data_IF_272520230330
#
_entry.id   IF_272520230330
#
_cell.length_a   1.000
_cell.length_b   1.000
_cell.length_c   1.000
_cell.angle_alpha   90.00
_cell.angle_beta   90.00
_cell.angle_gamma   90.00
#
_symmetry.space_group_name_H-M   'P 1'
#
loop_
_entity.id
_entity.type
_entity.pdbx_description
1 polymer ?
#
# COMPACT_ATOMS: atom_id res chain seq x y z
N UNK A 1 -21.73 37.56 -6.04
CA UNK A 1 -19.90 37.65 -7.05
C UNK A 1 -19.99 37.03 -6.28
N UNK A 2 -19.27 35.86 -7.10
CA UNK A 2 -18.96 34.39 -7.07
C UNK A 2 -17.53 34.62 -6.89
N UNK A 3 -16.52 34.37 -5.77
CA UNK A 3 -15.60 34.58 -5.73
C UNK A 3 -15.03 33.36 -6.87
N UNK A 4 -14.24 33.48 -8.05
CA UNK A 4 -13.11 33.11 -8.48
C UNK A 4 -12.30 32.62 -7.70
N UNK A 5 -12.35 31.74 -6.90
CA UNK A 5 -11.34 31.15 -6.41
C UNK A 5 -9.58 30.45 -7.19
N UNK A 6 -8.89 31.53 -7.19
CA UNK A 6 -7.61 31.59 -7.89
C UNK A 6 -7.57 29.85 -8.01
N UNK A 7 -7.63 29.16 -9.18
CA UNK A 7 -6.79 27.71 -9.10
C UNK A 7 -5.44 28.11 -8.92
N UNK A 8 -4.78 27.28 -7.93
CA UNK A 8 -3.73 26.84 -7.37
C UNK A 8 -2.87 26.47 -8.81
N UNK A 9 -1.66 27.26 -9.32
CA UNK A 9 -0.85 27.22 -10.45
C UNK A 9 -0.27 25.75 -10.81
N UNK A 10 -0.65 24.89 -9.46
CA UNK A 10 0.11 23.96 -8.64
C UNK A 10 -1.08 23.10 -8.88
N UNK A 11 -0.69 21.46 -9.20
CA UNK A 11 -1.43 20.15 -8.83
C UNK A 11 -2.26 19.83 -7.38
N UNK A 12 -3.19 19.60 -6.64
CA UNK A 12 -3.05 19.32 -5.40
C UNK A 12 -2.48 18.82 -4.81
N UNK A 13 -1.77 17.47 -5.33
CA UNK A 13 -0.65 17.11 -4.66
C UNK A 13 0.75 17.41 -4.93
N UNK A 14 1.23 18.94 -5.61
CA UNK A 14 2.09 19.18 -5.35
C UNK A 14 3.02 19.72 -3.97
N UNK A 15 4.19 19.02 -3.94
CA UNK A 15 5.16 19.45 -2.65
C UNK A 15 4.95 18.31 -2.09
N UNK A 16 4.23 16.65 -2.18
CA UNK A 16 3.94 15.33 -1.50
C UNK A 16 4.88 14.32 -2.03
N UNK A 17 5.05 13.82 -1.28
CA UNK A 17 5.74 12.42 -1.64
C UNK A 17 4.58 11.21 -1.59
N UNK A 18 4.38 10.44 -2.62
CA UNK A 18 3.44 9.45 -2.47
C UNK A 18 4.44 7.39 -2.68
N UNK A 19 4.11 7.37 -1.85
CA UNK A 19 4.55 5.93 -2.10
C UNK A 19 3.35 4.94 -2.54
N UNK A 20 4.40 3.82 -3.57
CA UNK A 20 3.20 3.03 -4.75
C UNK A 20 4.06 1.63 -3.99
N UNK A 21 2.84 0.99 -3.18
CA UNK A 21 3.54 -0.94 -3.05
C UNK A 21 2.87 -1.64 -4.25
N UNK A 22 2.00 -1.03 -5.36
CA UNK A 22 1.42 -2.17 -6.32
C UNK A 22 2.95 -2.51 -6.79
N UNK A 23 2.53 -3.80 -7.57
CA UNK A 23 2.96 -4.74 -8.37
C UNK A 23 2.37 -4.61 -9.94
N UNK A 24 1.38 -4.35 -9.97
CA UNK A 24 0.32 -4.46 -11.20
C UNK A 24 -0.26 -2.91 -11.18
N UNK A 25 -0.62 -2.63 -12.48
CA UNK A 25 -1.27 -0.87 -12.95
C UNK A 25 -0.44 0.06 -11.94
N UNK A 26 1.24 -0.27 -11.27
CA UNK A 26 1.87 0.63 -10.57
C UNK A 26 2.42 1.99 -11.43
N UNK A 27 2.07 1.58 -13.04
CA UNK A 27 2.63 2.88 -13.79
C UNK A 27 1.40 3.74 -13.86
N UNK A 28 -0.03 3.52 -14.01
CA UNK A 28 -0.98 3.77 -13.84
C UNK A 28 -1.50 4.71 -12.82
N UNK A 29 -1.00 4.25 -11.35
CA UNK A 29 -1.35 4.60 -10.86
C UNK A 29 -0.19 5.68 -10.20
N UNK A 30 0.91 5.33 -10.61
CA UNK A 30 1.95 6.57 -10.52
C UNK A 30 1.65 7.30 -11.24
N UNK A 31 1.32 7.16 -12.60
CA UNK A 31 1.31 8.51 -13.72
C UNK A 31 -0.26 9.26 -13.24
N UNK A 32 -1.37 8.90 -12.55
CA UNK A 32 -2.47 9.51 -12.44
C UNK A 32 -1.88 10.20 -11.04
N UNK A 33 -0.75 10.01 -10.02
CA UNK A 33 -0.62 10.95 -8.89
C UNK A 33 0.27 12.15 -9.47
N UNK A 34 1.04 11.31 -10.50
CA UNK A 34 1.80 12.59 -11.00
C UNK A 34 1.46 13.85 -11.56
N UNK A 35 0.52 13.34 -12.28
CA UNK A 35 -0.76 14.43 -13.14
C UNK A 35 -0.98 15.09 -12.14
N UNK A 36 -1.23 14.73 -10.81
CA UNK A 36 -2.12 15.72 -9.78
C UNK A 36 -0.49 16.55 -9.22
N UNK A 37 0.63 16.36 -9.24
CA UNK A 37 1.69 17.13 -8.75
C UNK A 37 2.60 16.58 -7.77
N UNK A 38 2.04 14.95 -7.54
CA UNK A 38 2.58 13.85 -6.39
C UNK A 38 4.34 13.73 -6.62
N UNK A 39 5.13 13.75 -6.44
CA UNK A 39 6.71 13.18 -6.66
C UNK A 39 5.81 11.49 -5.99
N UNK A 40 6.69 10.58 -6.75
CA UNK A 40 6.17 9.06 -6.70
C UNK A 40 7.44 8.52 -6.11
N UNK A 41 7.34 7.37 -5.54
CA UNK A 41 8.53 6.71 -5.06
C UNK A 41 7.61 5.38 -5.09
N UNK A 42 8.24 4.37 -6.32
CA UNK A 42 7.88 3.12 -6.47
C UNK A 42 8.19 2.12 -6.15
N UNK A 43 7.90 0.95 -4.73
CA UNK A 43 8.45 0.14 -5.09
C UNK A 43 7.30 -1.28 -4.65
N UNK A 44 7.67 -2.04 -5.34
CA UNK A 44 6.82 -3.31 -5.78
C UNK A 44 6.90 -3.94 -4.05
N UNK A 45 5.45 -3.88 -3.18
CA UNK A 45 6.15 -5.00 -2.05
C UNK A 45 5.99 -6.79 -2.36
N UNK A 46 5.74 -6.78 -3.25
CA UNK A 46 5.82 -8.25 -3.93
C UNK A 46 5.94 -8.61 -5.45
N UNK A 47 5.76 -9.37 -5.90
CA UNK A 47 5.77 -10.27 -7.46
C UNK A 47 4.82 -10.80 -7.15
N UNK A 48 3.98 -11.30 -8.38
CA UNK A 48 2.97 -12.45 -9.07
C UNK A 48 4.00 -13.20 -9.63
N UNK A 49 3.92 -14.60 -9.12
CA UNK A 49 4.59 -15.78 -9.55
C UNK A 49 3.84 -16.22 -10.74
N UNK A 50 4.34 -15.80 -12.05
CA UNK A 50 3.42 -16.41 -13.38
C UNK A 50 3.00 -18.02 -13.02
N UNK A 51 2.19 -18.74 -13.41
CA UNK A 51 1.68 -20.28 -12.67
C UNK A 51 2.62 -21.09 -13.68
N UNK A 52 2.97 -21.04 -15.10
CA UNK A 52 4.03 -21.64 -15.55
C UNK A 52 5.48 -21.94 -14.95
N UNK A 53 6.38 -20.69 -14.11
CA UNK A 53 7.30 -20.59 -13.51
C UNK A 53 7.17 -20.98 -12.02
N UNK A 54 5.90 -21.80 -11.59
CA UNK A 54 5.47 -21.84 -10.32
C UNK A 54 5.66 -23.19 -9.62
N UNK A 55 7.05 -23.61 -9.27
CA UNK A 55 7.37 -24.44 -8.42
C UNK A 55 6.28 -25.82 -7.35
N UNK A 56 5.94 -24.62 -6.70
CA UNK A 56 5.07 -24.95 -6.10
C UNK A 56 3.66 -26.47 -6.51
N UNK A 57 3.40 -25.25 -7.87
CA UNK A 57 2.01 -25.89 -8.26
C UNK A 57 2.16 -26.99 -9.31
N UNK A 58 3.84 -26.99 -9.76
CA UNK A 58 4.44 -27.61 -10.30
C UNK A 58 4.84 -29.29 -9.73
N UNK A 59 4.80 -28.83 -8.21
CA UNK A 59 5.09 -29.97 -7.32
C UNK A 59 3.80 -30.77 -7.06
N UNK A 60 2.68 -29.79 -6.23
CA UNK A 60 0.99 -30.11 -6.35
C UNK A 60 0.65 -31.32 -7.81
N UNK A 61 0.88 -30.41 -9.11
CA UNK A 61 0.75 -31.04 -10.19
C UNK A 61 1.30 -32.56 -10.12
N UNK A 62 2.64 -32.59 -10.27
CA UNK A 62 2.97 -34.21 -9.91
C UNK A 62 2.56 -35.33 -9.23
N UNK A 63 2.43 -34.38 -7.65
CA UNK A 63 1.79 -34.99 -6.70
C UNK A 63 0.70 -35.42 -6.95
N UNK A 64 -0.51 -34.68 -7.41
CA UNK A 64 -1.56 -35.04 -8.03
C UNK A 64 -1.69 -36.53 -9.23
N UNK A 65 -0.64 -36.01 -10.06
CA UNK A 65 -0.80 -37.56 -11.14
C UNK A 65 0.16 -38.88 -10.66
N UNK A 66 1.14 -38.53 -9.51
CA UNK A 66 1.81 -39.57 -8.63
C UNK A 66 0.48 -40.29 -8.05
N UNK A 67 -0.30 -39.83 -7.00
CA UNK A 67 -1.36 -40.11 -6.00
C UNK A 67 -2.72 -39.24 -6.46
N UNK A 68 -3.25 -39.62 -7.24
CA UNK A 68 -4.70 -39.08 -7.35
C UNK A 68 -5.74 -38.91 -6.41
N UNK A 69 -6.30 -37.88 -6.57
CA UNK A 69 -6.89 -37.40 -5.19
C UNK A 69 -8.77 -38.20 -5.65
N UNK A 70 -9.18 -38.63 -5.01
CA UNK A 70 -10.35 -39.10 -4.83
C UNK A 70 -11.70 -37.58 -5.41
N UNK A 71 -11.41 -36.52 -4.41
CA UNK A 71 -12.30 -35.23 -4.74
C UNK A 71 -11.26 -34.25 -5.43
N UNK A 72 -11.78 -33.34 -5.96
CA UNK A 72 -10.92 -32.20 -6.72
C UNK A 72 -11.98 -30.83 -6.37
N UNK A 73 -11.75 -30.08 -5.63
CA UNK A 73 -12.17 -28.58 -5.51
C UNK A 73 -11.94 -28.09 -6.40
N UNK A 74 -12.67 -27.12 -7.46
CA UNK A 74 -12.14 -26.05 -8.25
C UNK A 74 -12.92 -25.15 -7.83
N UNK A 75 -12.03 -23.65 -7.20
CA UNK A 75 -12.91 -22.51 -6.73
C UNK A 75 -13.05 -21.32 -7.68
N UNK A 76 -11.83 -21.46 -8.55
CA UNK A 76 -12.10 -19.90 -9.46
C UNK A 76 -11.57 -20.71 -11.31
N UNK A 77 -12.55 -20.21 -12.26
CA UNK A 77 -12.08 -20.33 -13.56
C UNK A 77 -10.54 -20.19 -14.22
N UNK A 78 -10.50 -19.03 -13.58
CA UNK A 78 -9.20 -18.59 -14.71
C UNK A 78 -7.95 -19.23 -13.79
N UNK A 79 -7.96 -19.11 -12.16
CA UNK A 79 -7.45 -20.30 -11.93
C UNK A 79 -6.99 -21.83 -12.31
N UNK A 80 -8.26 -22.56 -12.27
CA UNK A 80 -8.44 -23.74 -12.83
C UNK A 80 -7.56 -23.70 -14.04
N UNK A 81 -8.16 -22.78 -15.54
CA UNK A 81 -7.34 -22.78 -16.32
C UNK A 81 -5.74 -22.32 -16.59
N UNK A 82 -5.44 -22.20 -15.75
CA UNK A 82 -4.26 -21.76 -15.91
C UNK A 82 -3.52 -22.54 -15.02
N UNK A 83 -4.52 -23.22 -13.92
CA UNK A 83 -3.28 -25.02 -13.68
C UNK A 83 -3.14 -26.01 -14.85
N UNK A 84 -3.96 -25.75 -15.65
CA UNK A 84 -4.27 -27.04 -17.24
C UNK A 84 -3.07 -26.13 -17.76
N UNK A 85 -3.20 -24.94 -18.12
CA UNK A 85 -2.40 -24.29 -18.85
C UNK A 85 -0.69 -24.24 -18.80
N UNK A 86 -0.96 -23.90 -17.70
CA UNK A 86 0.56 -24.32 -16.90
C UNK A 86 1.32 -26.01 -16.94
N UNK A 87 0.23 -26.90 -17.10
CA UNK A 87 0.56 -28.59 -16.55
C UNK A 87 0.58 -28.82 -17.91
N UNK A 88 0.21 -27.98 -19.36
CA UNK A 88 0.62 -28.29 -20.97
C UNK A 88 1.69 -27.87 -20.91
N UNK A 89 2.26 -26.83 -20.74
CA UNK A 89 3.66 -26.01 -20.92
C UNK A 89 4.80 -27.19 -20.04
N UNK A 90 4.31 -27.67 -19.34
CA UNK A 90 5.72 -28.68 -18.69
C UNK A 90 5.33 -29.71 -18.72
N UNK A 91 4.32 -30.22 -19.78
CA UNK A 91 4.44 -31.62 -20.84
C UNK A 91 3.64 -32.37 -19.85
N UNK A 92 3.01 -31.99 -18.74
CA UNK A 92 2.03 -32.93 -18.09
C UNK A 92 0.44 -32.83 -18.49
N UNK A 93 0.03 -31.70 -19.25
CA UNK A 93 -1.42 -31.74 -18.82
C UNK A 93 -2.10 -32.93 -19.69
N UNK A 94 -1.59 -33.47 -20.55
CA UNK A 94 -2.31 -34.77 -20.79
C UNK A 94 -2.88 -35.86 -19.77
N UNK A 95 -1.45 -36.22 -19.14
CA UNK A 95 -1.48 -36.88 -17.99
C UNK A 95 -2.09 -36.43 -16.99
N UNK A 96 -1.70 -34.97 -16.33
CA UNK A 96 -3.01 -34.37 -15.47
C UNK A 96 -4.46 -34.70 -15.86
N UNK A 97 -5.24 -34.20 -16.77
CA UNK A 97 -6.46 -34.53 -17.44
C UNK A 97 -6.78 -35.93 -17.79
N UNK A 98 -5.54 -36.84 -17.40
CA UNK A 98 -6.08 -38.23 -18.02
C UNK A 98 -6.90 -39.04 -16.54
N UNK A 99 -5.65 -38.63 -15.45
CA UNK A 99 -5.68 -38.58 -14.03
C UNK A 99 -7.25 -37.98 -13.64
N UNK A 100 -7.44 -36.36 -13.87
CA UNK A 100 -8.24 -36.12 -13.56
C UNK A 100 -10.32 -36.65 -13.96
N UNK A 101 -10.30 -37.15 -14.75
CA UNK A 101 -11.07 -37.40 -15.88
C UNK A 101 -12.30 -38.90 -14.92
N UNK A 102 -11.29 -39.47 -13.98
CA UNK A 102 -11.72 -40.48 -13.08
C UNK A 102 -11.98 -40.14 -11.54
N UNK A 103 -11.79 -38.74 -11.72
CA UNK A 103 -11.81 -38.22 -10.15
C UNK A 103 -13.59 -37.41 -9.80
N UNK A 104 -14.25 -37.23 -8.71
CA UNK A 104 -14.84 -36.54 -8.17
C UNK A 104 -14.49 -34.83 -8.16
N UNK A 105 -15.22 -34.06 -9.50
CA UNK A 105 -14.89 -32.23 -9.56
C UNK A 105 -15.85 -31.85 -8.98
N UNK A 106 -15.54 -31.06 -7.80
CA UNK A 106 -16.67 -29.77 -7.52
C UNK A 106 -16.14 -28.56 -7.69
N UNK A 107 -17.58 -27.65 -8.35
CA UNK A 107 -16.96 -26.60 -9.18
C UNK A 107 -17.68 -25.68 -7.77
N UNK A 108 -17.07 -24.71 -7.60
CA UNK A 108 -17.61 -23.53 -6.99
C UNK A 108 -18.52 -22.90 -7.44
N UNK A 109 -18.73 -23.04 -9.14
CA UNK A 109 -19.90 -21.93 -9.13
C UNK A 109 -19.88 -22.50 -10.63
N UNK A 110 -20.96 -21.30 -11.90
CA UNK A 110 -20.83 -21.48 -13.32
C UNK A 110 -19.75 -21.49 -14.18
N UNK A 111 -19.42 -20.32 -13.98
CA UNK A 111 -17.91 -20.45 -14.76
C UNK A 111 -16.70 -20.97 -14.39
N UNK A 112 -16.85 -21.71 -13.25
CA UNK A 112 -15.66 -22.69 -13.10
C UNK A 112 -16.17 -24.12 -13.44
N UNK A 113 -17.46 -24.47 -13.81
CA UNK A 113 -18.28 -25.39 -14.79
C UNK A 113 -17.86 -25.33 -15.69
N UNK A 114 -17.86 -24.49 -16.36
CA UNK A 114 -17.40 -23.61 -18.07
C UNK A 114 -15.83 -24.03 -17.81
N UNK A 115 -14.83 -23.86 -17.25
CA UNK A 115 -13.33 -24.03 -17.05
C UNK A 115 -13.62 -25.46 -17.34
N UNK A 116 -13.68 -26.29 -16.11
CA UNK A 116 -13.55 -27.85 -16.42
C UNK A 116 -14.22 -28.48 -17.29
N UNK A 117 -15.40 -28.00 -17.93
CA UNK A 117 -15.83 -28.92 -19.10
C UNK A 117 -15.13 -28.56 -20.37
N UNK A 118 -14.68 -26.71 -20.33
CA UNK A 118 -13.30 -26.85 -21.66
C UNK A 118 -12.48 -27.12 -21.83
N UNK A 119 -11.79 -27.73 -20.61
CA UNK A 119 -10.71 -29.19 -20.49
C UNK A 119 -10.88 -30.59 -20.75
N UNK A 120 -12.18 -30.45 -20.89
CA UNK A 120 -12.56 -31.77 -21.45
C UNK A 120 -12.82 -32.84 -19.58
N UNK A 121 -13.19 -32.12 -18.96
CA UNK A 121 -13.70 -32.73 -17.82
C UNK A 121 -15.57 -32.76 -17.27
N UNK A 122 -16.09 -33.58 -16.55
CA UNK A 122 -17.36 -33.13 -16.28
C UNK A 122 -16.76 -33.06 -14.66
N UNK A 123 -18.00 -32.23 -14.43
CA UNK A 123 -17.91 -31.67 -12.83
C UNK A 123 -19.17 -32.57 -12.58
N UNK A 124 -19.22 -32.82 -11.01
CA UNK A 124 -19.96 -34.01 -10.72
C UNK A 124 -21.06 -32.60 -9.90
N UNK A 125 -20.96 -31.35 -9.11
CA UNK A 125 -21.86 -30.76 -8.48
C UNK A 125 -21.11 -29.17 -8.59
N UNK A 126 -21.98 -28.61 -8.43
CA UNK A 126 -21.67 -26.92 -8.00
C UNK A 126 -22.83 -26.22 -7.37
N UNK A 127 -22.57 -25.38 -5.91
CA UNK A 127 -23.72 -24.72 -5.42
C UNK A 127 -24.52 -23.95 -6.29
N UNK A 128 -25.81 -23.71 -6.00
CA UNK A 128 -26.32 -22.57 -7.07
C UNK A 128 -25.56 -21.54 -6.27
N UNK A 129 -25.57 -21.29 -4.99
CA UNK A 129 -25.01 -19.81 -4.36
C UNK A 129 -23.86 -19.32 -5.29
N UNK A 130 -23.08 -19.74 -5.63
CA UNK A 130 -21.98 -19.90 -5.75
C UNK A 130 -20.72 -19.58 -4.94
N UNK A 131 -21.22 -20.41 -3.61
CA UNK A 131 -20.38 -19.88 -2.42
C UNK A 131 -19.61 -21.28 -2.06
N UNK A 132 -18.39 -21.01 -1.55
CA UNK A 132 -17.24 -21.68 -1.46
C UNK A 132 -17.80 -22.87 -0.21
N UNK A 133 -18.57 -21.99 0.83
CA UNK A 133 -19.10 -22.44 2.28
C UNK A 133 -20.24 -23.37 1.95
N UNK A 134 -20.53 -23.03 1.06
CA UNK A 134 -21.86 -24.60 0.75
C UNK A 134 -21.48 -25.76 -0.18
N UNK A 135 -19.82 -25.97 -0.74
CA UNK A 135 -19.15 -26.80 -1.33
C UNK A 135 -18.48 -27.88 0.48
N UNK A 136 -17.98 -26.92 1.10
CA UNK A 136 -17.31 -27.31 2.24
C UNK A 136 -18.54 -28.24 3.44
N UNK A 137 -19.58 -27.34 3.64
CA UNK A 137 -20.89 -28.00 4.22
C UNK A 137 -21.16 -29.75 3.63
N UNK A 138 -21.24 -29.51 2.46
CA UNK A 138 -21.28 -30.53 1.48
C UNK A 138 -20.39 -31.97 1.81
N UNK A 139 -19.06 -31.49 1.77
CA UNK A 139 -17.96 -31.79 1.82
C UNK A 139 -18.14 -33.33 3.45
N UNK A 140 -18.20 -32.55 4.65
CA UNK A 140 -18.16 -32.53 5.49
C UNK A 140 -19.18 -33.48 5.88
N UNK A 141 -20.47 -33.40 5.47
CA UNK A 141 -21.56 -33.86 5.46
C UNK A 141 -21.78 -35.15 4.90
N UNK A 142 -21.27 -35.27 3.85
CA UNK A 142 -20.70 -36.41 3.05
C UNK A 142 -19.81 -37.67 3.45
N UNK A 143 -18.42 -36.92 4.42
CA UNK A 143 -17.73 -37.79 4.87
C UNK A 143 -16.51 -37.24 4.36
N UNK A 144 -14.97 -37.21 5.11
CA UNK A 144 -14.28 -36.89 3.91
C UNK A 144 -13.27 -37.48 4.83
N UNK A 145 -13.01 -38.79 5.95
CA UNK A 145 -12.17 -39.30 6.48
C UNK A 145 -11.12 -40.14 5.86
N UNK A 146 -9.96 -39.90 5.61
CA UNK A 146 -9.46 -40.80 4.61
C UNK A 146 -9.25 -40.47 3.08
N UNK A 147 -10.39 -39.42 2.92
CA UNK A 147 -10.21 -39.07 1.39
C UNK A 147 -8.70 -38.39 1.03
N UNK A 148 -8.28 -37.95 -0.16
CA UNK A 148 -7.32 -37.36 -0.30
C UNK A 148 -8.03 -36.37 -1.57
N UNK A 149 -8.51 -34.93 -0.86
CA UNK A 149 -8.90 -33.63 -1.68
C UNK A 149 -7.47 -32.80 -1.90
N UNK A 150 -8.12 -32.41 -3.35
CA UNK A 150 -6.80 -31.68 -4.35
C UNK A 150 -7.87 -30.32 -3.97
N UNK A 151 -7.22 -29.07 -3.31
CA UNK A 151 -8.24 -28.00 -3.10
C UNK A 151 -7.35 -26.84 -4.45
N UNK A 152 -8.01 -26.47 -5.45
CA UNK A 152 -7.49 -25.34 -6.41
C UNK A 152 -7.80 -23.87 -5.28
N UNK A 153 -6.68 -23.41 -4.87
CA UNK A 153 -6.97 -22.06 -4.04
C UNK A 153 -7.05 -20.98 -4.76
N UNK A 154 -7.09 -19.72 -4.38
CA UNK A 154 -7.63 -18.86 -5.50
C UNK A 154 -6.49 -17.13 -4.62
N UNK A 155 -5.45 -17.76 -4.39
CA UNK A 155 -4.13 -16.45 -4.15
C UNK A 155 -4.25 -15.80 -2.74
N UNK A 156 -5.43 -15.96 -1.82
CA UNK A 156 -5.19 -15.53 -0.37
C UNK A 156 -5.70 -17.59 0.42
N UNK A 157 -4.75 -17.77 1.15
CA UNK A 157 -5.09 -18.86 2.48
C UNK A 157 -6.71 -19.04 2.09
N UNK A 158 -7.28 -20.11 2.49
CA UNK A 158 -9.00 -20.34 2.85
C UNK A 158 -8.63 -20.32 4.03
N UNK A 159 -8.80 -19.70 4.76
CA UNK A 159 -8.31 -19.49 6.42
C UNK A 159 -10.16 -20.61 7.24
N UNK A 160 -9.79 -21.70 7.51
CA UNK A 160 -11.05 -22.62 7.80
C UNK A 160 -11.17 -23.70 6.92
N UNK A 161 -11.03 -23.60 5.47
CA UNK A 161 -11.40 -24.39 4.65
C UNK A 161 -10.71 -25.38 4.51
N UNK A 162 -9.81 -25.44 4.50
CA UNK A 162 -8.76 -26.57 4.55
C UNK A 162 -8.26 -27.32 5.54
N UNK A 163 -8.16 -26.29 6.62
CA UNK A 163 -8.62 -26.69 8.40
C UNK A 163 -9.56 -27.37 8.30
N UNK A 164 -10.72 -27.17 8.20
CA UNK A 164 -12.05 -27.60 8.41
C UNK A 164 -12.22 -29.74 7.95
N UNK A 165 -11.20 -29.24 6.67
CA UNK A 165 -11.45 -30.48 5.88
C UNK A 165 -10.25 -31.82 6.73
N UNK A 166 -9.00 -30.95 7.28
CA UNK A 166 -8.04 -31.80 7.92
C UNK A 166 -8.57 -32.62 9.16
N UNK A 167 -9.51 -31.31 9.49
CA UNK A 167 -9.90 -31.39 10.81
C UNK A 167 -11.32 -32.59 10.95
N UNK A 168 -11.83 -33.19 10.09
CA UNK A 168 -12.46 -34.49 9.59
C UNK A 168 -11.87 -35.35 8.66
N UNK A 169 -9.98 -35.44 9.06
CA UNK A 169 -9.99 -36.72 8.50
C UNK A 169 -9.19 -36.70 7.21
N UNK A 170 -9.24 -35.28 5.90
CA UNK A 170 -9.09 -35.56 5.11
C UNK A 170 -8.00 -35.28 4.55
N UNK A 171 -6.86 -36.11 3.88
CA UNK A 171 -5.66 -35.13 3.16
C UNK A 171 -5.70 -34.54 2.34
N UNK A 172 -5.48 -33.21 2.72
CA UNK A 172 -6.17 -32.06 1.54
C UNK A 172 -4.55 -31.83 0.87
N UNK A 173 -4.73 -31.36 -0.51
CA UNK A 173 -3.64 -31.40 -1.21
C UNK A 173 -3.67 -30.07 -2.01
N UNK A 174 -3.13 -28.72 -1.41
CA UNK A 174 -3.51 -27.41 -2.10
C UNK A 174 -2.64 -27.28 -3.15
N UNK A 175 -3.40 -26.90 -4.26
CA UNK A 175 -3.10 -26.95 -5.57
C UNK A 175 -3.02 -24.85 -5.75
N UNK A 176 -1.79 -24.04 -5.59
CA UNK A 176 -1.75 -22.75 -5.32
C UNK A 176 -1.49 -22.33 -6.99
N UNK A 177 -2.62 -21.28 -7.00
CA UNK A 177 -2.48 -20.91 -8.69
C UNK A 177 -2.78 -19.25 -7.65
N UNK A 178 -2.24 -18.35 -8.37
CA UNK A 178 -2.26 -16.63 -7.78
C UNK A 178 -1.10 -16.68 -6.78
N UNK A 179 0.10 -16.95 -6.66
CA UNK A 179 1.30 -17.20 -5.59
C UNK A 179 1.72 -15.98 -5.85
N UNK A 180 2.07 -15.52 -4.85
CA UNK A 180 2.80 -13.95 -4.22
C UNK A 180 4.06 -14.48 -3.78
N UNK A 181 5.12 -13.63 -4.00
CA UNK A 181 6.14 -13.65 -3.99
C UNK A 181 7.20 -12.33 -3.41
N UNK A 182 7.95 -12.12 -2.69
CA UNK A 182 8.65 -11.04 -2.37
C UNK A 182 9.01 -10.79 -3.31
N UNK A 183 9.12 -9.14 -3.78
CA UNK A 183 10.08 -8.50 -4.93
C UNK A 183 11.82 -9.01 -4.92
N UNK A 184 12.16 -9.30 -6.53
CA UNK A 184 13.12 -9.91 -6.51
C UNK A 184 14.25 -9.37 -6.04
N UNK A 185 14.14 -7.84 -6.16
CA UNK A 185 15.12 -6.82 -5.24
C UNK A 185 14.45 -5.98 -4.57
N UNK A 186 15.09 -6.54 -3.22
CA UNK A 186 14.32 -5.41 -2.03
C UNK A 186 14.88 -4.19 -1.51
N UNK A 187 15.92 -3.97 -2.61
CA UNK A 187 16.11 -1.92 -2.33
C UNK A 187 15.29 -1.15 -2.84
N UNK A 188 14.44 -1.22 -3.55
CA UNK A 188 13.58 -0.24 -3.75
C UNK A 188 11.95 -0.43 -2.35
N UNK A 189 12.05 -1.40 -1.79
CA UNK A 189 11.02 -1.71 -0.64
C UNK A 189 11.80 -1.26 0.66
N UNK A 190 12.50 -1.52 0.24
CA UNK A 190 13.95 -1.72 1.79
C UNK A 190 13.95 0.38 1.92
N UNK A 191 14.02 1.35 0.91
CA UNK A 191 14.37 2.79 0.42
C UNK A 191 12.83 3.14 0.60
N UNK A 192 11.68 2.52 0.13
CA UNK A 192 10.42 3.22 0.44
C UNK A 192 9.88 2.82 2.24
N UNK A 193 10.50 1.80 2.78
CA UNK A 193 10.50 1.57 4.39
C UNK A 193 11.35 2.68 5.20
N UNK A 194 12.28 3.29 4.63
CA UNK A 194 13.22 4.03 5.35
C UNK A 194 12.83 5.51 4.98
N UNK A 195 12.24 5.66 4.11
CA UNK A 195 11.33 6.48 3.56
C UNK A 195 10.01 6.94 4.42
N UNK A 196 9.65 6.00 4.68
CA UNK A 196 8.42 5.92 5.48
C UNK A 196 8.84 6.02 7.03
N UNK A 197 9.87 5.63 7.71
CA UNK A 197 10.37 5.68 9.17
C UNK A 197 10.99 7.11 9.36
N UNK A 198 11.32 7.43 8.48
CA UNK A 198 11.94 8.40 8.34
C UNK A 198 11.23 10.29 7.85
N UNK A 199 9.89 9.70 7.50
CA UNK A 199 8.71 10.83 7.64
C UNK A 199 9.19 11.78 6.76
N UNK A 200 9.49 10.99 5.56
CA UNK A 200 9.85 11.01 4.23
C UNK A 200 8.85 11.04 2.84
N UNK A 201 7.89 10.58 3.13
CA UNK A 201 6.65 10.01 2.59
C UNK A 201 5.31 11.06 3.19
N UNK A 202 4.26 11.33 2.27
CA UNK A 202 3.36 11.49 2.89
C UNK A 202 2.14 10.86 2.89
N UNK A 203 2.44 9.98 1.98
CA UNK A 203 1.05 8.35 2.16
C UNK A 203 2.19 7.55 1.45
N UNK A 204 1.28 5.93 2.36
CA UNK A 204 1.59 5.41 1.37
C UNK A 204 0.24 4.60 0.68
N UNK A 205 0.41 3.94 -0.20
CA UNK A 205 -0.51 3.58 -1.29
C UNK A 205 -0.83 1.81 -1.42
N UNK A 206 -1.65 1.42 -0.96
CA UNK A 206 -1.84 -0.03 -1.03
C UNK A 206 -3.48 -0.45 -2.35
N UNK A 207 -2.95 -1.35 -3.46
CA UNK A 207 -4.25 -1.77 -3.98
C UNK A 207 -4.38 -3.77 -3.74
N UNK A 208 -3.75 -3.99 -2.79
CA UNK A 208 -3.99 -5.32 -2.03
C UNK A 208 -3.45 -5.57 -0.81
N UNK A 209 -4.38 -6.72 -0.21
CA UNK A 209 -3.76 -6.95 1.31
C UNK A 209 -2.65 -7.71 1.51
N UNK A 210 -2.09 -8.54 0.63
CA UNK A 210 -0.71 -9.30 0.19
C UNK A 210 0.31 -7.72 -0.05
N UNK A 211 0.27 -6.89 -0.38
CA UNK A 211 0.92 -5.77 -0.07
C UNK A 211 1.26 -5.23 0.74
N UNK A 212 0.42 -4.62 1.58
CA UNK A 212 0.49 -4.39 3.17
C UNK A 212 1.24 -5.41 3.57
N UNK A 213 0.52 -6.61 3.71
CA UNK A 213 0.88 -7.80 4.56
C UNK A 213 2.76 -7.92 4.06
N UNK A 214 3.17 -7.75 3.20
CA UNK A 214 4.62 -8.11 2.56
C UNK A 214 5.45 -6.68 3.30
N UNK A 215 4.80 -5.53 2.88
CA UNK A 215 5.41 -4.26 3.67
C UNK A 215 5.98 -4.46 5.14
N UNK A 216 4.82 -4.60 6.20
CA UNK A 216 4.78 -4.86 7.11
C UNK A 216 5.78 -6.37 7.48
N UNK A 217 5.37 -7.37 7.14
CA UNK A 217 6.59 -8.57 7.07
C UNK A 217 7.73 -8.06 6.80
N UNK A 218 8.32 -7.04 5.99
CA UNK A 218 9.27 -7.13 5.27
C UNK A 218 10.10 -5.46 6.34
N UNK A 219 8.99 -4.84 7.31
CA UNK A 219 9.53 -3.89 8.16
C UNK A 219 9.71 -4.84 9.56
N UNK A 220 9.01 -5.79 10.05
CA UNK A 220 9.38 -6.74 10.95
C UNK A 220 10.51 -7.31 11.04
N UNK A 221 11.18 -8.26 9.33
CA UNK A 221 12.47 -8.56 9.50
C UNK A 221 13.57 -7.65 9.27
N UNK A 222 13.61 -6.39 9.36
CA UNK A 222 14.50 -5.41 9.38
C UNK A 222 14.35 -4.80 10.96
N UNK A 223 13.76 -5.30 11.57
CA UNK A 223 13.28 -4.43 12.96
C UNK A 223 13.39 -2.90 13.02
N UNK A 224 12.04 -2.94 12.04
CA UNK A 224 11.84 -1.19 12.06
C UNK A 224 10.00 -1.53 11.79
N UNK A 225 9.64 -2.30 12.35
CA UNK A 225 7.99 -2.87 12.58
C UNK A 225 7.47 -1.42 13.52
N UNK A 226 7.98 -1.17 14.78
CA UNK A 226 7.61 -0.29 15.37
C UNK A 226 7.61 1.04 15.14
N UNK A 227 8.58 1.29 14.14
CA UNK A 227 9.00 2.72 14.07
C UNK A 227 8.19 3.20 12.78
N UNK A 228 7.81 1.94 11.85
CA UNK A 228 6.74 1.66 10.71
C UNK A 228 5.39 2.47 11.07
N UNK A 229 4.49 1.58 12.02
CA UNK A 229 3.59 1.88 12.61
C UNK A 229 3.39 2.82 13.14
N UNK A 230 4.26 3.72 14.06
CA UNK A 230 4.42 5.05 14.85
C UNK A 230 4.18 6.03 13.49
N UNK A 231 4.83 5.74 12.44
CA UNK A 231 4.61 6.86 11.13
C UNK A 231 3.47 6.81 10.24
N UNK A 232 2.95 5.25 10.32
CA UNK A 232 1.51 5.53 9.79
C UNK A 232 0.33 6.11 10.61
N UNK A 233 0.99 5.73 11.81
CA UNK A 233 -0.35 6.52 12.72
C UNK A 233 -0.42 8.38 12.55
N UNK A 234 0.42 8.70 12.73
CA UNK A 234 0.26 9.86 12.71
C UNK A 234 0.88 10.96 11.51
N UNK A 235 2.07 10.63 10.88
CA UNK A 235 2.83 11.12 9.82
C UNK A 235 2.78 10.57 8.37
N UNK A 236 2.44 9.45 8.28
CA UNK A 236 2.24 8.80 6.44
C UNK A 236 0.67 8.38 6.57
N UNK A 237 -0.25 8.81 5.46
CA UNK A 237 -1.63 8.17 5.21
C UNK A 237 -1.35 7.14 4.28
N UNK A 238 -2.06 5.92 5.12
CA UNK A 238 -1.90 4.76 4.51
C UNK A 238 -3.12 4.56 3.84
N UNK A 239 -3.24 4.80 2.28
CA UNK A 239 -4.06 4.65 2.08
C UNK A 239 -4.61 3.43 1.14
N UNK A 240 -5.59 2.79 1.04
CA UNK A 240 -6.16 1.24 0.78
C UNK A 240 -7.34 1.76 0.07
N UNK A 241 -7.34 0.84 -1.35
CA UNK A 241 -8.30 0.91 -2.56
C UNK A 241 -9.39 0.45 -1.73
N UNK A 242 -9.44 -0.27 -1.13
CA UNK A 242 -10.78 -0.91 -0.46
C UNK A 242 -10.44 -1.78 0.95
N UNK A 243 -11.35 -2.18 1.53
CA UNK A 243 -11.49 -2.89 3.18
C UNK A 243 -11.06 -3.76 2.61
N UNK A 244 -10.88 -4.79 2.33
CA UNK A 244 -10.21 -6.07 2.10
C UNK A 244 -8.61 -5.90 2.22
N UNK A 245 -8.03 -4.85 1.49
CA UNK A 245 -6.81 -4.63 1.27
C UNK A 245 -5.97 -3.99 2.71
N UNK A 246 -7.08 -3.27 3.33
CA UNK A 246 -6.99 -2.29 4.56
C UNK A 246 -6.51 -3.78 5.90
N UNK A 247 -7.10 -4.71 6.11
CA UNK A 247 -7.43 -5.66 6.97
C UNK A 247 -6.05 -6.18 8.06
N UNK A 248 -4.85 -6.32 6.53
CA UNK A 248 -3.35 -6.44 7.57
C UNK A 248 -3.02 -5.02 8.01
N UNK A 249 -3.49 -3.60 7.88
CA UNK A 249 -2.70 -2.48 8.51
C UNK A 249 -3.81 -2.76 9.88
N UNK A 250 -4.52 -2.63 10.00
CA UNK A 250 -5.86 -2.35 10.87
C UNK A 250 -5.92 -3.10 11.80
N UNK A 251 -5.48 -5.00 11.69
CA UNK A 251 -4.93 -6.23 12.75
C UNK A 251 -3.59 -5.67 13.35
N UNK A 252 -3.11 -4.35 12.92
CA UNK A 252 -2.05 -3.83 13.66
C UNK A 252 -2.45 -2.62 14.25
N UNK A 253 -3.39 -1.96 14.56
CA UNK A 253 -4.22 -0.93 14.95
C UNK A 253 -3.77 -0.19 13.99
N UNK A 254 -3.58 0.10 12.57
CA UNK A 254 -3.40 1.27 12.03
C UNK A 254 -4.52 1.66 11.25
N UNK A 255 -4.96 3.10 11.55
CA UNK A 255 -6.00 3.51 10.58
C UNK A 255 -5.81 4.04 9.55
N UNK A 256 -7.12 3.42 8.10
CA UNK A 256 -5.82 3.89 7.10
C UNK A 256 -7.85 4.68 6.29
N UNK A 257 -6.87 5.49 5.43
CA UNK A 257 -8.15 6.27 4.39
C UNK A 257 -9.13 5.34 3.36
N UNK A 258 -9.99 5.57 2.30
CA UNK A 258 -10.58 4.32 1.62
C UNK A 258 -11.45 5.24 0.80
N UNK A 259 -11.08 4.92 -0.51
CA UNK A 259 -12.07 5.68 -1.47
C UNK A 259 -13.52 4.94 -1.52
N UNK A 260 -15.26 5.65 -1.72
CA UNK A 260 -16.02 5.23 -1.63
C UNK A 260 -16.24 3.96 -2.77
N UNK A 261 -15.11 4.09 -3.74
CA UNK A 261 -15.46 3.34 -5.17
C UNK A 261 -13.86 2.66 -5.06
N UNK A 262 -13.89 1.56 -4.95
CA UNK A 262 -12.48 0.57 -4.97
C UNK A 262 -11.89 0.81 -6.33
N UNK A 263 -11.40 1.67 -6.74
CA UNK A 263 -10.44 2.42 -7.82
C UNK A 263 -9.63 2.87 -7.89
N UNK A 264 -8.80 3.33 -8.63
CA UNK A 264 -7.07 4.02 -8.56
C UNK A 264 -7.75 5.44 -8.90
N UNK A 265 -8.76 6.08 -9.92
CA UNK A 265 -9.01 6.94 -9.66
C UNK A 265 -9.59 7.80 -8.36
N UNK A 266 -10.50 6.99 -8.08
CA UNK A 266 -11.20 7.33 -6.86
C UNK A 266 -10.59 7.86 -5.40
N UNK A 267 -9.49 6.63 -5.72
CA UNK A 267 -8.17 6.78 -4.59
C UNK A 267 -7.19 7.90 -4.81
N UNK A 268 -7.21 8.67 -6.14
CA UNK A 268 -6.03 9.30 -5.80
C UNK A 268 -6.39 10.98 -5.84
N UNK A 269 -8.32 10.77 -5.74
CA UNK A 269 -8.82 12.02 -6.04
C UNK A 269 -9.05 11.68 -4.58
N UNK A 270 -9.09 11.09 -3.29
CA UNK A 270 -9.10 10.91 -1.90
C UNK A 270 -8.04 12.01 -1.24
N UNK A 271 -6.48 10.84 -2.09
CA UNK A 271 -5.09 11.57 -1.59
C UNK A 271 -5.09 13.31 -1.87
N UNK A 272 -6.05 14.06 -2.92
CA UNK A 272 -5.94 15.20 -3.33
C UNK A 272 -6.39 16.05 -2.42
N UNK A 273 -7.68 15.59 -1.62
CA UNK A 273 -8.30 15.95 -0.50
C UNK A 273 -7.37 15.78 1.01
N UNK A 274 -7.21 14.94 1.07
CA UNK A 274 -6.51 14.26 2.65
C UNK A 274 -5.02 14.81 3.02
N UNK A 275 -4.45 14.89 1.66
CA UNK A 275 -2.57 15.48 1.89
C UNK A 275 -2.79 17.26 1.68
N UNK A 276 -3.68 17.69 1.48
CA UNK A 276 -3.53 18.91 1.78
C UNK A 276 -4.26 19.58 2.84
N UNK A 277 -5.48 18.76 3.49
CA UNK A 277 -6.40 19.00 4.61
C UNK A 277 -5.53 18.77 5.81
N UNK A 278 -4.22 17.51 6.09
CA UNK A 278 -3.17 17.82 6.85
C UNK A 278 -2.09 18.59 6.50
N UNK A 279 -2.18 19.44 5.58
CA UNK A 279 -0.58 20.40 5.62
C UNK A 279 -0.81 21.67 6.30
N UNK A 280 -0.07 21.74 7.34
CA UNK A 280 0.11 22.71 8.43
C UNK A 280 0.06 24.15 7.74
N UNK A 281 -1.08 24.74 7.57
CA UNK A 281 -1.01 26.29 7.19
C UNK A 281 -1.06 27.21 8.33
N UNK A 282 0.01 28.29 8.78
CA UNK A 282 0.17 29.35 9.35
C UNK A 282 0.42 30.81 8.40
N UNK A 283 -0.08 32.11 9.56
CA UNK A 283 -0.18 32.86 8.95
C UNK A 283 1.20 33.56 9.15
N UNK A 284 2.13 33.97 8.73
CA UNK A 284 3.68 34.64 9.17
C UNK A 284 4.17 35.50 8.44
N UNK A 285 4.24 36.73 8.80
CA UNK A 285 4.88 38.23 8.22
C UNK A 285 3.97 38.57 7.46
N UNK A 286 2.47 38.10 7.06
CA UNK A 286 1.46 38.96 6.39
C UNK A 286 1.36 37.95 5.16
N UNK A 287 1.82 36.60 5.09
CA UNK A 287 1.96 35.62 4.21
C UNK A 287 0.96 34.56 4.20
N UNK A 288 0.23 33.81 4.08
CA UNK A 288 -0.59 32.30 4.07
C UNK A 288 0.92 31.04 4.25
N UNK A 289 1.58 30.75 4.68
CA UNK A 289 2.59 29.66 4.67
C UNK A 289 1.97 28.33 4.72
N UNK A 290 1.91 27.64 3.95
CA UNK A 290 1.58 25.90 3.89
C UNK A 290 2.52 25.06 4.18
N UNK A 291 3.02 24.25 4.92
CA UNK A 291 3.84 23.43 5.36
C UNK A 291 3.73 21.91 4.08
N UNK A 292 4.38 21.57 3.56
CA UNK A 292 3.87 20.40 2.55
C UNK A 292 4.76 19.35 3.20
N UNK A 293 4.91 17.85 2.17
CA UNK A 293 5.90 16.91 2.37
C UNK A 293 7.75 17.76 2.33
N UNK A 294 7.63 17.97 0.91
CA UNK A 294 8.95 18.49 0.43
C UNK A 294 9.11 19.78 0.15
N UNK A 295 7.89 20.53 -0.32
CA UNK A 295 7.87 21.76 -0.71
C UNK A 295 7.22 22.54 0.39
N UNK A 296 6.91 24.04 0.41
CA UNK A 296 6.50 25.06 0.88
C UNK A 296 5.10 26.21 0.05
N UNK A 297 4.28 25.92 0.45
CA UNK A 297 3.12 27.60 -0.61
C UNK A 297 3.17 28.41 -0.03
N UNK A 298 3.52 29.63 -0.40
CA UNK A 298 3.64 30.86 0.20
C UNK A 298 2.14 31.62 -0.96
N UNK A 299 0.99 31.80 -0.38
CA UNK A 299 0.20 33.25 -0.82
C UNK A 299 -0.34 31.97 -2.20
N UNK A 300 -0.35 30.90 -2.45
CA UNK A 300 -0.62 29.77 -3.46
C UNK A 300 0.68 29.46 -4.17
N UNK A 301 1.51 30.44 -4.03
CA UNK A 301 2.77 30.08 -5.11
C UNK A 301 3.65 28.66 -4.48
N UNK A 302 3.96 27.68 -5.36
CA UNK A 302 4.44 26.77 -4.92
C UNK A 302 6.48 26.80 -4.99
N UNK A 303 6.96 26.55 -3.40
CA UNK A 303 8.34 26.84 -3.17
C UNK A 303 8.97 25.53 -2.88
N UNK A 304 9.81 24.88 -3.75
CA UNK A 304 10.73 23.84 -3.64
C UNK A 304 11.82 23.87 -2.18
N UNK A 305 12.09 23.22 -1.74
CA UNK A 305 12.66 23.44 -0.25
C UNK A 305 13.50 22.14 -0.23
N UNK A 306 15.19 22.47 -0.42
CA UNK A 306 15.81 21.62 0.32
C UNK A 306 15.72 20.96 1.28
N UNK A 307 16.08 19.30 1.72
CA UNK A 307 15.68 18.49 2.39
C UNK A 307 15.97 19.36 3.87
N UNK A 308 17.79 19.67 4.33
CA UNK A 308 18.32 20.49 5.22
C UNK A 308 16.77 21.89 5.38
N UNK A 309 16.61 22.31 4.69
CA UNK A 309 15.33 23.67 4.70
C UNK A 309 14.17 23.17 5.22
N UNK A 310 13.74 22.01 5.14
CA UNK A 310 12.31 21.68 5.47
C UNK A 310 12.16 21.21 6.91
N UNK A 311 13.85 20.47 7.06
CA UNK A 311 14.50 20.00 8.66
C UNK A 311 13.70 21.41 9.52
N UNK A 312 14.94 22.08 8.91
CA UNK A 312 14.40 23.82 9.86
C UNK A 312 13.38 24.20 9.88
N UNK A 313 12.51 23.98 8.85
CA UNK A 313 11.27 24.96 8.69
C UNK A 313 10.25 24.00 9.68
N UNK A 314 10.18 22.21 9.43
CA UNK A 314 9.49 21.70 10.37
C UNK A 314 9.92 21.81 12.06
N UNK A 315 11.12 21.97 12.20
CA UNK A 315 11.55 22.57 13.85
C UNK A 315 11.42 23.29 14.11
N UNK A 316 10.88 24.92 13.45
CA UNK A 316 10.31 25.88 13.90
C UNK A 316 8.91 26.14 13.99
N UNK A 317 8.46 25.38 13.04
CA UNK A 317 6.89 25.35 13.32
C UNK A 317 6.36 24.43 13.67
N UNK A 318 7.38 23.67 14.61
CA UNK A 318 6.52 22.72 15.86
C UNK A 318 5.89 23.65 16.30
N UNK A 319 6.41 24.24 17.50
CA UNK A 319 6.26 25.82 18.21
C UNK A 319 6.22 27.07 17.26
N UNK A 320 5.06 27.42 16.49
CA UNK A 320 5.20 29.08 15.76
C UNK A 320 5.91 30.13 16.25
N UNK A 321 6.41 30.66 15.87
CA UNK A 321 6.51 31.91 17.08
C UNK A 321 7.42 32.01 17.99
N UNK A 322 7.69 30.84 18.57
CA UNK A 322 9.15 30.50 19.85
C UNK A 322 10.45 30.49 19.10
N UNK A 323 11.24 30.84 19.60
CA UNK A 323 12.87 30.70 19.41
C UNK A 323 13.74 29.67 19.68
N UNK A 324 14.09 28.73 18.74
CA UNK A 324 14.45 27.88 18.16
C UNK A 324 16.17 27.56 18.32
N UNK A 325 16.74 27.19 19.79
CA UNK A 325 18.04 27.71 20.07
C UNK A 325 18.88 27.33 18.72
N UNK A 326 19.97 27.35 18.14
CA UNK A 326 21.22 26.90 17.24
C UNK A 326 21.56 25.56 16.92
N UNK A 327 21.52 25.08 18.39
CA UNK A 327 22.25 23.60 18.63
C UNK A 327 20.98 22.80 18.73
N UNK A 328 19.66 23.05 18.68
CA UNK A 328 18.36 22.44 18.41
C UNK A 328 17.94 22.18 16.99
N UNK A 329 18.42 23.23 16.13
CA UNK A 329 18.28 23.58 14.85
C UNK A 329 19.39 22.54 14.42
N UNK A 330 20.51 22.45 14.80
CA UNK A 330 21.56 21.92 14.53
C UNK A 330 21.30 19.83 14.11
N UNK A 331 20.84 19.77 15.46
CA UNK A 331 20.13 18.44 15.92
C UNK A 331 19.09 17.87 14.87
N UNK A 332 18.32 18.99 14.25
CA UNK A 332 17.34 18.96 13.42
C UNK A 332 17.99 18.55 12.27
N UNK A 333 19.04 18.83 11.58
CA UNK A 333 19.75 18.39 10.06
C UNK A 333 19.43 17.49 9.91
N UNK A 334 19.68 17.18 8.38
CA UNK A 334 19.99 15.93 7.81
C UNK A 334 21.51 15.47 8.44
N UNK A 335 22.31 14.58 8.01
CA UNK A 335 23.56 14.17 8.36
C UNK A 335 24.64 14.39 9.11
N UNK A 336 25.69 14.36 9.35
CA UNK A 336 26.54 14.84 10.44
C UNK A 336 27.14 16.08 10.63
N UNK A 337 26.42 17.48 9.96
CA UNK A 337 26.71 18.57 10.18
C UNK A 337 27.43 18.59 11.51
N UNK A 338 28.41 19.14 12.04
CA UNK A 338 29.21 19.50 13.33
C UNK A 338 29.07 20.86 13.87
N UNK A 339 28.91 21.92 13.58
CA UNK A 339 28.67 22.80 13.76
C UNK A 339 28.10 23.71 13.25
N UNK A 340 27.55 25.14 14.09
CA UNK A 340 26.48 25.84 14.11
C UNK A 340 26.94 26.70 12.40
N UNK A 341 27.50 26.27 11.83
CA UNK A 341 27.48 27.34 10.09
C UNK A 341 26.50 26.51 9.91
N UNK A 342 26.59 24.98 9.56
CA UNK A 342 25.82 24.25 8.71
C UNK A 342 24.44 24.78 8.76
N UNK A 343 23.76 24.91 10.03
CA UNK A 343 22.31 25.57 10.57
C UNK A 343 22.18 26.98 9.37
N UNK A 344 23.61 28.41 9.88
CA UNK A 344 23.22 29.18 9.20
C UNK A 344 23.18 29.19 7.61
N UNK A 345 23.99 27.99 6.88
CA UNK A 345 24.06 27.99 5.20
C UNK A 345 22.86 27.43 5.14
N UNK A 346 21.83 26.62 5.97
CA UNK A 346 20.99 25.75 5.50
C UNK A 346 19.77 26.63 5.88
N UNK A 347 19.96 27.63 6.25
CA UNK A 347 18.89 28.94 6.93
C UNK A 347 19.10 29.74 5.84
N UNK A 348 20.05 30.73 5.27
CA UNK A 348 20.10 31.38 4.26
C UNK A 348 19.10 30.51 2.86
N UNK A 349 19.82 29.54 2.53
CA UNK A 349 18.77 28.49 1.50
C UNK A 349 17.94 28.44 1.47
N UNK A 350 17.21 27.94 2.86
CA UNK A 350 15.77 28.08 3.49
C UNK A 350 15.23 29.71 3.28
N UNK A 351 15.32 30.29 3.66
CA UNK A 351 15.03 32.46 3.09
C UNK A 351 15.09 32.39 1.62
N UNK A 352 15.96 32.02 0.71
CA UNK A 352 16.11 32.10 -0.78
C UNK A 352 15.03 30.76 -1.34
N UNK A 353 14.65 30.20 -0.94
CA UNK A 353 14.16 29.39 -1.22
C UNK A 353 12.87 29.45 -1.11
N UNK A 354 12.06 30.11 0.35
CA UNK A 354 10.92 30.85 0.22
C UNK A 354 10.21 31.97 -0.60
N UNK A 355 11.32 32.99 -1.03
CA UNK A 355 11.58 33.99 -1.67
C UNK A 355 10.72 35.35 -1.15
N UNK A 356 10.51 34.82 0.56
CA UNK A 356 10.16 35.86 1.68
C UNK A 356 10.88 35.90 2.63
N UNK A 357 12.17 36.77 2.89
CA UNK A 357 13.28 36.44 3.94
C UNK A 357 12.48 36.47 5.29
N UNK A 358 11.84 37.60 5.34
CA UNK A 358 10.88 37.99 6.61
C UNK A 358 9.99 37.37 7.52
N UNK A 359 9.97 36.03 6.49
CA UNK A 359 8.96 34.53 7.47
C UNK A 359 9.96 33.83 8.25
N UNK A 360 11.76 34.39 8.53
CA UNK A 360 12.12 33.57 9.74
C UNK A 360 13.07 34.59 10.07
N UNK A 361 12.54 35.00 11.03
CA UNK A 361 13.18 36.01 12.07
C UNK A 361 14.34 35.09 12.65
N UNK A 362 15.52 36.07 12.69
CA UNK A 362 16.86 36.31 13.56
C UNK A 362 17.06 36.69 14.53
N UNK A 363 16.73 35.74 15.91
CA UNK A 363 17.01 36.66 17.35
C UNK A 363 18.95 36.33 17.67
N UNK A 364 19.53 37.44 17.61
CA UNK A 364 20.34 37.33 17.89
C UNK A 364 21.02 36.61 19.28
N UNK A 365 21.90 36.07 18.67
CA UNK A 365 22.93 35.27 20.23
C UNK A 365 21.89 34.01 20.66
N UNK A 366 20.45 33.88 20.34
CA UNK A 366 19.64 32.72 20.61
C UNK A 366 18.71 31.82 19.98
N UNK A 367 18.82 32.31 18.45
CA UNK A 367 18.51 30.94 17.30
C UNK A 367 17.39 31.82 16.67
N UNK A 368 16.38 31.31 15.88
CA UNK A 368 15.55 31.25 14.67
C UNK A 368 14.18 31.30 14.99
N UNK A 369 13.34 32.32 14.52
CA UNK A 369 11.83 31.68 15.03
C UNK A 369 10.92 32.20 13.57
N UNK A 370 9.91 31.46 13.39
CA UNK A 370 8.52 31.86 12.19
C UNK A 370 8.51 32.88 13.31
N UNK A 371 8.38 33.97 11.94
CA UNK A 371 7.13 35.19 12.50
C UNK A 371 6.22 35.74 12.24
N UNK A 372 4.98 34.62 12.89
CA UNK A 372 4.01 34.26 13.49
C UNK A 372 3.28 35.42 13.27
N UNK A 373 2.23 36.00 12.78
CA UNK A 373 1.24 37.19 12.79
C UNK A 373 0.67 37.10 14.41
N UNK A 374 0.22 37.81 14.95
CA UNK A 374 -0.59 37.53 15.57
C UNK A 374 -1.96 36.99 15.41
N UNK A 375 -2.12 36.47 16.39
CA UNK A 375 -4.00 35.56 15.94
C UNK A 375 -4.95 36.83 16.01
N UNK A 376 -5.74 37.03 14.76
CA UNK A 376 -6.45 38.15 14.97
C UNK A 376 -7.65 37.62 15.68
N UNK A 377 -7.42 38.25 16.78
CA UNK A 377 -8.99 38.30 17.90
C UNK A 377 -10.07 38.07 16.78
N UNK A 378 -11.23 36.86 16.84
CA UNK A 378 -12.36 37.01 16.37
C UNK A 378 -13.25 37.36 17.81
N UNK A 379 -12.93 38.74 17.88
CA UNK A 379 -13.87 39.53 19.13
C UNK A 379 -14.71 41.00 18.66
N UNK A 380 -14.51 41.39 17.38
CA UNK A 380 -15.51 42.20 16.64
C UNK A 380 -15.97 41.65 15.18
N UNK A 381 -16.91 40.89 15.19
CA UNK A 381 -17.74 40.52 13.77
C UNK A 381 -19.09 40.41 15.01
N UNK A 382 -19.61 41.08 15.43
CA UNK A 382 -21.32 41.53 15.99
C UNK A 382 -20.93 42.69 17.03
N UNK A 383 -21.21 43.62 16.48
CA UNK A 383 -21.73 44.86 16.94
C UNK A 383 -22.39 45.72 15.75
#
# INVERSE_FOLDING_TARGET
>A
MYDEEQQPEHGPLAGFTVGVTAARRAEELGALLQRRGATVLHAPALRIVPLADDGELLAATKEIIDQVPDVVVATTAIGFRGWVEAADGWGLGEQLLGRLRGVRLLARGPKVKGAIRAAGLDEEWSPSSESLAEVLDRLLEEGVDGDRVAVQLHGEPLPGFVESLRAAGAEVVPVPVYRWMPPEDLGPLDRLLDAAVTRGLDALTFTSAPAAASLLSRAEDRGLLDELLAALAHDVVPACVGPVTAIPLQARGVDTVQPERFRLGPLVQLLCQELPSRARSLPVAGHRVEIRGHAVVVDGELKPVPPAGMSLLRALAHRPGWVVPRADLLRALPGAGRDEHAVETAMARLRTALGAPKLIQTVVKRGYRLALDPAADAKYADA
#
